data_IF_399796215500
#
_entry.id   IF_399796215500
#
_cell.length_a   1.000
_cell.length_b   1.000
_cell.length_c   1.000
_cell.angle_alpha   90.00
_cell.angle_beta   90.00
_cell.angle_gamma   90.00
#
_symmetry.space_group_name_H-M   'P 1'
#
loop_
_entity.id
_entity.type
_entity.pdbx_description
1 polymer ?
#
# COMPACT_ATOMS: atom_id res chain seq x y z
N UNK A 1 18.54 5.15 3.86
CA UNK A 1 17.45 4.88 3.00
C UNK A 1 16.76 5.85 2.20
N UNK A 2 17.23 5.67 1.22
CA UNK A 2 17.29 6.97 0.27
C UNK A 2 15.07 7.42 0.07
N UNK A 3 14.72 8.61 0.72
CA UNK A 3 13.63 9.19 0.81
C UNK A 3 12.80 8.31 -1.21
N UNK A 4 13.76 8.65 -2.50
CA UNK A 4 13.56 7.77 -3.32
C UNK A 4 12.86 6.60 -3.34
N UNK A 5 13.22 5.45 -2.46
CA UNK A 5 12.50 4.15 -2.31
C UNK A 5 11.18 4.47 -1.21
N UNK A 6 10.87 5.57 -0.91
CA UNK A 6 9.83 5.86 0.29
C UNK A 6 8.39 6.00 -0.84
N UNK A 7 8.88 7.28 -1.68
CA UNK A 7 8.01 7.87 -2.82
C UNK A 7 7.69 6.56 -3.98
N UNK A 8 8.81 5.76 -4.15
CA UNK A 8 8.49 4.52 -4.87
C UNK A 8 7.27 3.60 -4.24
N UNK A 9 7.51 3.57 -3.25
CA UNK A 9 6.29 2.26 -2.85
C UNK A 9 4.84 3.47 -2.25
N UNK A 10 5.14 4.19 -2.27
CA UNK A 10 3.50 5.13 -2.21
C UNK A 10 3.15 5.33 -3.46
N UNK A 11 4.00 5.72 -4.58
CA UNK A 11 3.10 5.07 -5.65
C UNK A 11 2.95 4.33 -6.29
N UNK A 12 3.36 3.08 -5.83
CA UNK A 12 2.88 1.60 -6.19
C UNK A 12 1.17 1.55 -5.30
N UNK A 13 1.45 1.59 -4.34
CA UNK A 13 0.40 2.00 -3.25
C UNK A 13 -0.55 2.25 -4.49
N UNK A 14 -0.18 3.76 -4.19
CA UNK A 14 -1.66 4.75 -5.14
C UNK A 14 -2.56 4.26 -6.75
N UNK A 15 -1.08 3.59 -7.39
CA UNK A 15 -1.26 3.29 -8.41
C UNK A 15 -2.41 1.84 -8.39
N UNK A 16 -1.93 1.00 -7.27
CA UNK A 16 -2.72 -0.34 -7.15
C UNK A 16 -3.97 0.20 -6.81
N UNK A 17 -3.78 1.21 -6.05
CA UNK A 17 -5.60 1.59 -5.53
C UNK A 17 -6.42 2.00 -6.82
N UNK A 18 -6.02 2.71 -7.39
CA UNK A 18 -6.77 3.26 -8.67
C UNK A 18 -6.91 1.81 -9.28
N UNK A 19 -6.57 0.69 -9.78
CA UNK A 19 -6.33 -0.23 -10.30
C UNK A 19 -7.60 -0.97 -9.71
N UNK A 20 -7.44 -1.34 -8.63
CA UNK A 20 -8.12 -2.29 -7.84
C UNK A 20 -9.84 -1.25 -8.09
N UNK A 21 -9.73 -0.06 -7.71
CA UNK A 21 -11.14 0.75 -8.13
C UNK A 21 -11.74 0.48 -9.29
N UNK A 22 -10.82 0.81 -10.57
CA UNK A 22 -11.00 0.61 -11.59
C UNK A 22 -12.14 -0.68 -12.45
N UNK A 23 -10.57 -1.94 -11.48
CA UNK A 23 -11.58 -3.48 -11.55
C UNK A 23 -13.01 -3.49 -10.59
N UNK A 24 -13.04 -3.15 -9.47
CA UNK A 24 -14.29 -2.66 -8.94
C UNK A 24 -15.58 -2.75 -9.72
N UNK A 25 -14.98 -1.40 -10.14
CA UNK A 25 -15.92 -0.64 -11.05
C UNK A 25 -16.74 -1.26 -12.60
N UNK A 26 -16.04 -2.09 -12.64
CA UNK A 26 -16.07 -2.50 -14.27
C UNK A 26 -16.33 -4.31 -14.56
N UNK A 27 -16.18 -5.15 -12.96
CA UNK A 27 -16.60 -6.43 -12.72
C UNK A 27 -17.54 -6.70 -11.50
N UNK A 28 -18.14 -7.52 -12.21
CA UNK A 28 -18.90 -7.94 -10.97
C UNK A 28 -18.85 -8.74 -9.61
N UNK A 29 -19.11 -7.90 -8.82
CA UNK A 29 -18.28 -8.65 -6.85
C UNK A 29 -18.10 -9.43 -6.81
N UNK A 30 -17.04 -10.10 -6.91
CA UNK A 30 -16.64 -11.68 -7.17
C UNK A 30 -16.54 -11.72 -5.58
N UNK A 31 -16.77 -12.92 -4.40
CA UNK A 31 -15.97 -13.14 -3.02
C UNK A 31 -14.76 -12.97 -3.45
N UNK A 32 -14.54 -13.90 -4.38
CA UNK A 32 -12.47 -13.83 -4.94
C UNK A 32 -11.78 -12.43 -5.36
N UNK A 33 -12.50 -11.36 -5.83
CA UNK A 33 -11.83 -9.69 -5.97
C UNK A 33 -11.40 -9.65 -4.95
N UNK A 34 -12.61 -9.19 -3.75
CA UNK A 34 -12.32 -8.58 -2.53
C UNK A 34 -11.39 -9.45 -1.84
N UNK A 35 -11.55 -10.64 -2.12
CA UNK A 35 -10.45 -11.51 -0.90
C UNK A 35 -8.76 -11.58 -1.65
N UNK A 36 -8.44 -10.78 -2.85
CA UNK A 36 -7.36 -10.63 -3.40
C UNK A 36 -7.34 -9.52 -3.26
N UNK A 37 -7.95 -8.03 -3.44
CA UNK A 37 -8.35 -6.76 -2.91
C UNK A 37 -7.51 -6.54 -1.47
N UNK A 38 -7.78 -7.30 -0.04
CA UNK A 38 -7.42 -7.09 0.98
C UNK A 38 -6.11 -8.10 1.04
N UNK A 39 -5.73 -9.10 0.39
CA UNK A 39 -4.49 -9.96 0.63
C UNK A 39 -3.43 -8.55 0.12
N UNK A 40 -3.92 -8.30 -1.30
CA UNK A 40 -3.16 -7.10 -1.51
C UNK A 40 -2.58 -5.85 -1.05
N UNK A 41 -3.45 -5.67 -0.08
CA UNK A 41 -3.63 -4.26 0.94
C UNK A 41 -2.77 -4.32 1.86
N UNK A 42 -2.72 -5.88 2.09
CA UNK A 42 -1.65 -6.18 2.92
C UNK A 42 -0.41 -6.29 3.31
N UNK A 43 -0.38 -6.62 2.08
CA UNK A 43 1.26 -6.56 1.48
C UNK A 43 1.59 -5.44 0.74
N UNK A 44 0.92 -4.51 0.50
CA UNK A 44 1.50 -3.17 0.33
C UNK A 44 1.51 -2.24 1.96
N UNK A 45 0.76 -2.40 2.93
CA UNK A 45 0.60 -1.95 4.23
C UNK A 45 1.67 -2.49 4.83
N UNK A 46 2.06 -3.69 4.63
CA UNK A 46 3.66 -4.61 5.67
C UNK A 46 4.61 -3.68 5.51
N UNK A 47 5.09 -3.24 4.29
CA UNK A 47 6.59 -2.15 3.77
C UNK A 47 6.33 -0.92 4.28
N UNK A 48 4.96 -0.36 3.90
CA UNK A 48 4.66 0.86 4.55
C UNK A 48 4.51 1.07 6.10
N UNK A 49 3.96 0.11 6.92
CA UNK A 49 4.32 0.00 8.55
C UNK A 49 5.64 -0.27 9.03
N UNK A 50 5.97 -1.44 8.62
CA UNK A 50 7.41 -1.47 8.76
C UNK A 50 8.46 -0.22 8.51
N UNK A 51 7.93 0.66 7.95
CA UNK A 51 8.70 1.69 7.52
C UNK A 51 8.83 2.73 8.35
N UNK A 52 7.15 3.37 8.59
CA UNK A 52 6.91 4.10 10.04
C UNK A 52 6.79 3.91 11.32
N UNK A 53 7.17 2.44 11.45
CA UNK A 53 7.58 2.39 13.03
C UNK A 53 9.29 2.45 13.10
N UNK A 54 9.54 2.66 12.00
CA UNK A 54 10.93 2.48 12.20
C UNK A 54 11.52 4.10 11.79
N UNK A 55 10.90 4.84 11.42
CA UNK A 55 10.80 6.41 11.06
C UNK A 55 10.09 7.23 12.34
N UNK A 56 9.12 6.72 13.10
CA UNK A 56 9.42 7.29 14.53
C UNK A 56 10.25 7.24 15.56
N UNK A 57 11.15 6.45 15.63
CA UNK A 57 12.10 6.01 16.35
C UNK A 57 13.50 7.08 16.42
N UNK A 58 12.99 8.25 15.33
CA UNK A 58 14.65 8.74 15.05
C UNK A 58 14.07 10.21 14.83
N UNK A 59 12.99 10.68 15.64
CA UNK A 59 12.59 11.58 15.37
C UNK A 59 12.55 12.26 17.03
N UNK A 60 12.23 11.42 17.85
CA UNK A 60 12.13 11.93 19.01
C UNK A 60 13.47 11.98 19.58
N UNK A 61 14.80 11.81 19.02
CA UNK A 61 16.32 12.82 19.02
C UNK A 61 16.47 13.98 18.27
N UNK A 62 16.08 15.09 18.26
CA UNK A 62 16.68 15.93 17.26
C UNK A 62 15.65 17.49 18.07
#
# INVERSE_FOLDING_TARGET
MDTSTKIRFGFIAVLWLALCYLVIASQPFTLWVAFIVICSGIVVWVPLYKKYVKNGKRNSKG
#
